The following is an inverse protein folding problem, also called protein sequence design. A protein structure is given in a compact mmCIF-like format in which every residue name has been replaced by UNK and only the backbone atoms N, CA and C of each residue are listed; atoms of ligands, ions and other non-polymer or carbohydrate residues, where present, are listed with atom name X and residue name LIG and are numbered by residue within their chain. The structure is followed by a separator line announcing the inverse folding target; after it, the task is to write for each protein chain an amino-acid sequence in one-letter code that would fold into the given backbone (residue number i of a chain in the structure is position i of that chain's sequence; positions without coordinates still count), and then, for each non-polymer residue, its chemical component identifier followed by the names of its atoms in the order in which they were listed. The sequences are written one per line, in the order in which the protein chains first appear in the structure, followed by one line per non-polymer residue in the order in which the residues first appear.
data_IF_665626539792
#
_entry.id   IF_665626539792
#
_cell.length_a   1.000
_cell.length_b   1.000
_cell.length_c   1.000
_cell.angle_alpha   90.00
_cell.angle_beta   90.00
_cell.angle_gamma   90.00
#
_symmetry.space_group_name_H-M   'P 1'
#
loop_
_entity.id
_entity.type
_entity.pdbx_description
1 polymer ?
#
# COMPACT_ATOMS: atom_id res chain seq x y z
N UNK A 1 -1.00 3.31 -0.96
CA UNK A 1 -0.50 3.93 -1.75
C UNK A 1 0.14 5.11 -1.81
N UNK A 2 1.04 5.76 -2.42
CA UNK A 2 1.84 6.95 -2.47
C UNK A 2 2.65 7.23 -3.59
N UNK A 3 2.99 8.72 -3.86
CA UNK A 3 3.36 9.72 -5.10
C UNK A 3 4.43 10.10 -4.74
N UNK A 4 5.37 10.91 -5.00
CA UNK A 4 6.25 11.34 -5.16
C UNK A 4 6.30 12.86 -5.57
N UNK A 5 6.01 13.63 -5.09
CA UNK A 5 5.61 15.16 -5.76
C UNK A 5 6.87 15.99 -5.74
N UNK A 6 7.27 16.71 -6.73
CA UNK A 6 8.28 18.37 -5.90
C UNK A 6 7.29 19.71 -5.77
N UNK A 7 7.60 19.98 -4.64
CA UNK A 7 7.35 21.31 -4.32
C UNK A 7 8.08 23.08 -5.13
N UNK A 8 7.47 23.44 -4.90
CA UNK A 8 7.70 24.59 -5.83
C UNK A 8 9.49 25.07 -5.60
N UNK A 9 10.05 24.63 -4.65
CA UNK A 9 11.47 24.97 -4.36
C UNK A 9 12.45 23.61 -4.57
N UNK A 10 11.87 22.92 -5.42
CA UNK A 10 12.70 21.55 -6.17
C UNK A 10 12.74 20.28 -4.89
N UNK A 11 12.01 20.40 -3.75
CA UNK A 11 12.07 19.49 -2.88
C UNK A 11 10.94 18.53 -2.93
N UNK A 12 11.24 16.86 -2.85
CA UNK A 12 10.56 16.08 -3.30
C UNK A 12 10.01 15.99 -1.80
N UNK A 13 8.47 15.64 -2.31
CA UNK A 13 7.55 15.59 -1.08
C UNK A 13 6.68 13.63 -1.34
N UNK A 14 7.01 13.23 -0.51
CA UNK A 14 5.78 12.01 -0.66
C UNK A 14 4.38 12.41 -0.46
N UNK A 15 3.16 11.89 -0.77
CA UNK A 15 1.67 12.15 -0.69
C UNK A 15 1.04 10.47 -0.70
N UNK A 16 0.38 10.36 0.24
CA UNK A 16 -0.39 8.85 0.23
C UNK A 16 -2.09 9.52 -0.33
N UNK A 17 -2.12 8.26 -1.17
CA UNK A 17 -4.04 8.30 -1.47
C UNK A 17 -4.54 7.94 -0.24
N UNK A 18 -5.16 7.91 0.10
CA UNK A 18 -6.52 7.45 1.13
C UNK A 18 -7.86 7.49 0.13
N UNK A 19 -8.70 6.13 0.85
CA UNK A 19 -9.72 5.86 -0.25
C UNK A 19 -10.75 6.30 1.02
N UNK A 20 -12.24 6.61 0.73
CA UNK A 20 -13.27 6.50 1.84
C UNK A 20 -13.98 5.39 1.51
N UNK A 21 -14.50 5.11 2.68
CA UNK A 21 -15.95 3.66 2.43
C UNK A 21 -16.83 4.39 2.22
N UNK A 22 -17.75 3.80 1.36
CA UNK A 22 -19.03 3.84 0.74
C UNK A 22 -20.17 4.24 1.85
N UNK A 23 -21.36 5.27 1.82
CA UNK A 23 -22.87 4.99 2.56
C UNK A 23 -22.74 3.18 2.21
N UNK A 24 -23.76 2.64 3.06
CA UNK A 24 -24.22 1.08 2.97
C UNK A 24 -23.04 0.06 2.82
N UNK A 25 -21.63 0.57 3.05
CA UNK A 25 -20.50 -0.52 3.42
C UNK A 25 -20.27 -0.04 4.83
N UNK A 26 -19.43 -1.19 5.77
CA UNK A 26 -19.01 -1.39 6.97
C UNK A 26 -18.27 -0.69 7.31
N UNK A 27 -18.56 0.35 8.61
CA UNK A 27 -17.23 1.32 8.44
C UNK A 27 -17.63 2.58 7.48
N UNK A 28 -19.10 3.54 7.03
CA UNK A 28 -18.85 4.38 6.22
C UNK A 28 -18.13 5.43 6.82
N UNK A 29 -18.04 6.39 5.70
CA UNK A 29 -16.95 7.33 5.63
C UNK A 29 -15.55 7.24 6.62
N UNK A 30 -15.12 6.16 6.90
CA UNK A 30 -13.63 5.70 7.43
C UNK A 30 -12.78 5.82 5.90
N UNK A 31 -11.40 6.70 6.40
CA UNK A 31 -10.61 6.49 5.46
C UNK A 31 -9.45 5.55 5.58
N UNK A 32 -9.35 5.09 4.45
CA UNK A 32 -8.00 3.97 4.84
C UNK A 32 -7.25 3.72 3.33
N UNK A 33 -6.25 2.92 3.71
CA UNK A 33 -5.62 2.13 2.50
C UNK A 33 -6.55 1.12 1.90
N UNK A 34 -6.22 1.00 0.80
CA UNK A 34 -6.68 -0.49 0.16
C UNK A 34 -6.83 -2.10 0.78
N UNK A 35 -7.32 -2.34 0.97
CA UNK A 35 -7.34 -3.85 1.78
C UNK A 35 -8.91 -4.94 1.00
N UNK A 36 -8.06 -6.15 0.76
CA UNK A 36 -9.00 -7.17 0.63
C UNK A 36 -8.58 -8.38 1.22
N UNK A 37 -8.75 -9.48 0.44
CA UNK A 37 -8.89 -10.94 0.70
C UNK A 37 -8.45 -11.38 -0.24
N UNK A 38 -7.79 -12.77 0.07
CA UNK A 38 -6.55 -13.77 -1.24
C UNK A 38 -8.10 -14.27 -1.45
N UNK A 39 -8.15 -14.76 -2.89
CA UNK A 39 -8.77 -15.76 -3.48
C UNK A 39 -8.19 -16.94 -3.33
N UNK A 40 -8.75 -18.45 -3.47
CA UNK A 40 -8.10 -19.52 -3.62
C UNK A 40 -7.01 -19.79 -4.13
N UNK A 41 -5.75 -19.91 -3.49
CA UNK A 41 -4.75 -20.30 -4.15
C UNK A 41 -3.83 -19.20 -4.84
N UNK A 42 -4.26 -17.81 -4.71
CA UNK A 42 -3.68 -16.40 -4.79
C UNK A 42 -2.55 -16.34 -4.41
N UNK A 43 -1.44 -15.80 -5.15
CA UNK A 43 -0.55 -15.39 -4.23
C UNK A 43 -0.87 -13.78 -3.40
N UNK A 44 0.08 -14.02 -2.23
CA UNK A 44 0.12 -12.72 -1.80
C UNK A 44 0.22 -11.09 -2.49
N UNK A 45 1.27 -11.28 -3.02
CA UNK A 45 1.57 -9.86 -3.85
C UNK A 45 0.21 -9.67 -5.44
N UNK A 46 0.07 -10.87 -5.88
CA UNK A 46 -0.90 -11.00 -6.67
C UNK A 46 -2.48 -10.38 -6.51
N UNK A 47 -2.55 -10.72 -5.00
CA UNK A 47 -4.28 -10.54 -4.45
C UNK A 47 -3.60 -8.54 -4.18
N UNK A 48 -2.66 -8.73 -3.58
CA UNK A 48 -2.64 -6.73 -3.38
C UNK A 48 -2.96 -6.09 -4.55
N UNK A 49 -2.13 -6.33 -5.72
CA UNK A 49 -2.22 -5.71 -6.57
C UNK A 49 -3.61 -5.50 -7.78
N UNK A 50 -4.40 -7.09 -7.63
CA UNK A 50 -5.61 -7.54 -7.91
C UNK A 50 -6.71 -6.20 -7.38
N UNK A 51 -6.41 -5.91 -6.12
CA UNK A 51 -7.20 -5.61 -5.06
C UNK A 51 -7.25 -3.98 -5.11
N UNK A 52 -5.69 -3.56 -5.46
CA UNK A 52 -5.38 -1.95 -6.00
C UNK A 52 -6.12 -1.98 -7.12
N UNK A 53 -6.38 -2.74 -8.04
CA UNK A 53 -6.83 -2.31 -9.76
C UNK A 53 -8.09 -1.92 -9.39
N UNK A 54 -9.18 -3.42 -8.67
CA UNK A 54 -10.40 -3.58 -8.62
C UNK A 54 -10.85 -1.92 -7.93
N UNK A 55 -10.47 -1.83 -6.69
CA UNK A 55 -10.68 -0.46 -5.90
C UNK A 55 -10.51 0.66 -6.51
N UNK A 56 -9.69 0.94 -7.36
CA UNK A 56 -8.92 2.48 -7.76
C UNK A 56 -8.86 2.66 -9.00
N UNK A 57 -8.63 1.18 -9.86
CA UNK A 57 -8.61 1.18 -11.08
C UNK A 57 -7.12 1.18 -11.47
N UNK A 58 -5.77 1.65 -10.50
CA UNK A 58 -4.30 1.11 -11.35
C UNK A 58 -3.88 0.07 -11.38
N UNK A 59 -3.53 -0.30 -12.80
CA UNK A 59 -2.66 -1.59 -13.17
C UNK A 59 -1.57 -1.24 -13.21
N UNK A 60 -0.50 -2.15 -13.36
CA UNK A 60 0.78 -2.43 -14.30
C UNK A 60 1.11 -0.68 -14.75
N UNK A 61 0.39 0.17 -14.96
CA UNK A 61 0.76 1.12 -16.49
C UNK A 61 0.80 2.33 -15.58
N UNK A 62 0.09 2.33 -14.38
CA UNK A 62 0.22 3.59 -13.50
C UNK A 62 1.17 3.38 -12.32
N UNK A 63 2.28 2.01 -12.13
CA UNK A 63 3.28 1.96 -10.95
C UNK A 63 4.04 1.66 -11.79
N UNK A 64 4.38 2.91 -10.61
CA UNK A 64 6.40 3.15 -11.01
C UNK A 64 6.93 2.15 -9.96
N UNK A 65 6.78 1.76 -8.75
CA UNK A 65 7.55 0.52 -8.00
C UNK A 65 6.69 0.32 -7.17
N UNK A 66 6.99 -1.30 -6.73
CA UNK A 66 6.26 -1.98 -5.64
C UNK A 66 7.25 -2.62 -4.27
N UNK A 67 6.84 -2.17 -3.10
CA UNK A 67 7.25 -2.19 -2.13
C UNK A 67 6.77 -3.32 -0.51
N UNK A 68 7.60 -4.32 -0.57
CA UNK A 68 7.54 -5.78 0.58
C UNK A 68 7.63 -4.46 1.92
N UNK A 69 6.55 -4.14 2.47
CA UNK A 69 7.30 -3.11 3.98
C UNK A 69 7.76 -3.96 4.75
N UNK A 70 8.09 -5.52 4.90
CA UNK A 70 8.63 -5.91 5.69
C UNK A 70 7.55 -6.20 7.38
N UNK A 71 6.33 -5.91 6.88
CA UNK A 71 4.99 -5.45 7.89
C UNK A 71 3.82 -6.73 7.78
N UNK A 72 3.52 -6.76 9.07
CA UNK A 72 2.25 -7.90 8.57
C UNK A 72 1.55 -7.47 9.54
N UNK A 73 0.16 -7.04 9.84
CA UNK A 73 -0.96 -6.23 10.53
C UNK A 73 -1.78 -8.21 11.21
N UNK A 74 -1.65 -7.57 12.22
CA UNK A 74 -2.74 -9.04 12.90
C UNK A 74 -3.43 -8.12 13.61
N UNK A 75 -5.00 -8.46 13.84
CA UNK A 75 -6.21 -8.10 14.44
C UNK A 75 -7.09 -9.28 14.63
N UNK A 76 -8.20 -9.15 15.32
CA UNK A 76 -9.55 -10.05 15.93
C UNK A 76 -10.24 -9.92 14.86
N UNK A 77 -11.06 -10.79 14.32
CA UNK A 77 -12.28 -10.09 13.20
C UNK A 77 -13.28 -11.08 14.17
N UNK A 78 -13.97 -10.10 14.90
CA UNK A 78 -15.32 -10.47 15.32
C UNK A 78 -16.08 -12.08 14.56
N UNK A 79 -16.55 -12.09 13.63
CA UNK A 79 -17.34 -12.42 12.34
C UNK A 79 -16.99 -13.78 12.34
N UNK A 80 -15.69 -14.21 12.42
CA UNK A 80 -15.29 -15.76 12.46
C UNK A 80 -14.49 -15.91 13.35
N UNK A 81 -14.46 -14.99 14.15
CA UNK A 81 -13.99 -15.28 15.74
C UNK A 81 -12.27 -15.99 15.85
N UNK A 82 -12.13 -14.82 14.82
CA UNK A 82 -10.40 -15.55 14.65
C UNK A 82 -9.36 -14.14 14.55
N UNK A 83 -8.11 -14.86 14.20
CA UNK A 83 -7.10 -13.49 14.06
C UNK A 83 -6.57 -13.72 12.42
N UNK A 84 -7.02 -12.40 11.63
CA UNK A 84 -6.37 -12.00 10.30
C UNK A 84 -5.40 -11.63 10.49
N UNK A 85 -4.20 -12.14 9.36
CA UNK A 85 -3.24 -11.93 9.14
C UNK A 85 -2.95 -11.33 8.05
N UNK A 86 -2.48 -9.87 7.63
CA UNK A 86 -2.36 -9.26 6.12
C UNK A 86 -0.72 -8.90 6.42
N UNK A 87 -0.08 -9.27 4.90
CA UNK A 87 0.68 -8.93 4.74
C UNK A 87 0.42 -7.14 4.22
N UNK A 88 1.57 -6.27 4.11
CA UNK A 88 1.69 -4.18 3.97
C UNK A 88 2.13 -4.28 2.96
N UNK A 89 2.36 -3.85 1.82
CA UNK A 89 2.53 -3.66 0.75
C UNK A 89 2.83 -2.19 0.55
N UNK A 90 3.43 -1.11 -0.07
CA UNK A 90 3.45 0.05 -0.34
C UNK A 90 3.26 0.00 -2.36
N UNK A 91 3.05 0.72 -3.17
CA UNK A 91 2.37 1.00 -4.23
C UNK A 91 3.17 2.46 -4.31
N UNK A 92 4.25 2.78 -5.53
CA UNK A 92 4.50 3.86 -5.96
C UNK A 92 3.83 4.86 -7.06
N UNK A 93 3.47 4.86 -6.91
CA UNK A 93 2.08 5.72 -8.42
C UNK A 93 2.93 6.80 -8.96
N UNK A 94 2.81 6.68 -10.48
CA UNK A 94 3.16 8.53 -11.25
C UNK A 94 2.19 9.20 -10.76
N UNK A 95 2.85 10.20 -11.01
CA UNK A 95 2.00 11.53 -10.23
C UNK A 95 0.80 12.21 -11.02
N UNK A 96 0.89 11.51 -12.85
CA UNK A 96 -0.33 12.06 -13.66
C UNK A 96 -1.55 11.18 -13.72
N UNK A 97 -1.55 10.27 -12.09
CA UNK A 97 -3.08 9.54 -12.66
C UNK A 97 -3.67 9.76 -11.34
N UNK A 98 -5.18 9.63 -11.67
CA UNK A 98 -6.12 9.84 -10.92
C UNK A 98 -7.06 8.46 -10.67
N UNK A 99 -7.27 7.80 -9.39
CA UNK A 99 -8.35 6.50 -9.23
C UNK A 99 -9.46 7.06 -9.69
N UNK A 100 -9.89 5.63 -10.35
CA UNK A 100 -10.89 5.63 -10.36
C UNK A 100 -11.67 4.60 -9.53
N UNK A 101 -12.20 5.13 -8.77
CA UNK A 101 -13.22 4.57 -7.10
C UNK A 101 -13.97 3.11 -8.00
N UNK A 102 -14.35 1.71 -6.81
CA UNK A 102 -14.92 0.85 -7.11
C UNK A 102 -16.66 1.29 -6.66
N UNK A 103 -17.51 0.88 -6.38
CA UNK A 103 -18.62 1.05 -5.41
C UNK A 103 -18.53 0.90 -3.72
N UNK A 104 -17.61 0.08 -3.37
CA UNK A 104 -17.16 0.47 -2.27
C UNK A 104 -16.37 1.50 -1.77
N UNK A 105 -16.16 2.63 -2.17
CA UNK A 105 -15.41 4.08 -2.18
C UNK A 105 -16.30 4.67 -2.47
N UNK A 106 -16.41 5.92 -2.04
CA UNK A 106 -17.10 7.54 -2.93
C UNK A 106 -15.98 8.43 -2.32
N UNK A 107 -14.88 8.01 -2.20
CA UNK A 107 -13.70 9.55 -2.05
C UNK A 107 -12.76 8.99 -2.45
N UNK A 108 -11.45 9.67 -3.32
CA UNK A 108 -10.32 9.54 -2.67
C UNK A 108 -9.23 10.60 -2.61
N UNK A 109 -8.46 10.92 -2.01
CA UNK A 109 -7.49 12.42 -1.32
C UNK A 109 -6.39 11.51 -1.58
N UNK A 110 -4.92 12.77 -1.92
CA UNK A 110 -3.97 12.67 -1.71
C UNK A 110 -3.70 13.41 -0.70
N UNK A 111 -3.09 13.07 0.50
CA UNK A 111 -2.99 13.95 1.78
C UNK A 111 -0.63 13.67 2.05
N UNK A 112 -0.45 14.36 2.48
CA UNK A 112 0.68 14.76 3.08
C UNK A 112 0.80 13.46 3.78
N UNK A 113 2.19 13.33 4.37
CA UNK A 113 2.36 12.15 5.50
C UNK A 113 1.61 12.41 6.59
N UNK A 114 1.68 13.53 6.99
CA UNK A 114 1.12 13.94 8.52
C UNK A 114 -0.21 13.90 8.49
N UNK A 115 -1.04 14.24 7.66
CA UNK A 115 -2.22 14.66 7.05
C UNK A 115 -2.95 12.75 6.86
N UNK A 116 -2.32 12.30 6.28
CA UNK A 116 -2.31 10.78 5.90
C UNK A 116 -2.46 10.11 7.34
N UNK A 117 -1.21 10.15 7.76
CA UNK A 117 -1.48 9.35 9.20
C UNK A 117 -2.31 9.69 10.60
N UNK A 118 -2.69 11.01 10.47
CA UNK A 118 -3.60 11.31 11.37
C UNK A 118 -5.30 10.77 11.14
N UNK A 119 -5.58 10.54 9.35
CA UNK A 119 -6.74 10.65 8.98
C UNK A 119 -7.21 9.39 9.27
N UNK A 120 -5.72 7.98 9.33
CA UNK A 120 -5.99 6.88 9.45
C UNK A 120 -6.37 6.38 11.13
N UNK A 121 -7.10 5.19 11.35
CA UNK A 121 -7.06 4.87 12.74
C UNK A 121 -6.80 3.93 12.93
N UNK A 122 -6.43 3.34 12.37
CA UNK A 122 -5.83 1.61 12.57
C UNK A 122 -4.56 1.58 12.37
N UNK A 123 -3.45 1.02 13.24
CA UNK A 123 -2.02 1.46 13.37
C UNK A 123 -1.81 0.87 12.68
N UNK A 124 -1.86 -0.53 12.26
CA UNK A 124 -1.07 -0.92 10.77
C UNK A 124 -1.21 -0.02 9.65
N UNK A 125 -1.92 0.95 9.69
CA UNK A 125 -1.80 1.63 8.61
C UNK A 125 -1.09 2.84 8.99
N UNK A 126 -0.92 3.15 10.02
CA UNK A 126 0.15 4.36 10.94
C UNK A 126 1.49 4.17 10.49
N UNK A 127 1.66 2.92 10.71
CA UNK A 127 3.23 2.41 11.09
C UNK A 127 3.45 2.24 9.15
N UNK A 128 2.99 1.74 8.22
CA UNK A 128 2.66 1.26 7.13
C UNK A 128 3.33 3.18 6.10
N UNK A 129 2.92 4.44 6.71
CA UNK A 129 2.75 5.55 6.08
C UNK A 129 3.76 5.44 7.07
N UNK A 130 4.42 6.03 8.04
CA UNK A 130 5.62 5.72 8.97
C UNK A 130 6.38 5.59 8.01
N UNK A 131 6.59 4.04 7.89
CA UNK A 131 7.61 3.43 6.77
C UNK A 131 7.88 3.72 5.29
N UNK A 132 6.53 4.42 4.53
CA UNK A 132 6.91 5.61 3.59
C UNK A 132 7.87 6.29 3.68
N UNK A 133 7.58 6.93 4.99
CA UNK A 133 8.86 8.27 5.42
C UNK A 133 9.81 8.61 5.30
N UNK A 134 9.99 6.74 6.12
CA UNK A 134 11.34 7.18 6.85
C UNK A 134 12.30 6.04 6.23
N UNK A 135 11.66 4.76 5.26
CA UNK A 135 12.30 3.97 4.47
C UNK A 135 12.06 4.10 2.58
N UNK A 136 11.28 4.50 2.18
CA UNK A 136 11.26 4.62 0.72
C UNK A 136 11.22 6.15 0.32
N UNK A 137 11.64 7.24 1.05
CA UNK A 137 12.11 8.47 0.59
C UNK A 137 13.00 8.31 0.30
N UNK A 138 14.03 7.32 0.98
CA UNK A 138 15.35 7.13 0.02
C UNK A 138 15.79 6.42 -0.57
N UNK A 139 16.24 6.41 -1.86
CA UNK A 139 15.99 5.17 -2.89
C UNK A 139 17.37 4.54 -2.73
N UNK A 140 18.14 4.60 -2.10
CA UNK A 140 18.89 3.28 -1.33
C UNK A 140 18.42 2.62 -0.89
N UNK A 141 17.52 2.83 0.62
CA UNK A 141 16.80 2.35 1.30
C UNK A 141 16.07 1.33 0.73
N UNK A 142 14.87 2.32 -0.47
CA UNK A 142 13.52 2.12 -0.90
C UNK A 142 14.27 0.24 -1.60
N UNK A 143 15.28 0.29 -2.60
CA UNK A 143 15.85 -0.78 -3.26
C UNK A 143 15.45 -1.81 -2.68
N UNK A 144 16.06 -1.79 -1.34
CA UNK A 144 16.15 -3.07 -0.70
C UNK A 144 14.41 -4.07 -0.12
N UNK A 145 13.61 -3.00 -0.14
CA UNK A 145 12.20 -3.14 0.19
C UNK A 145 11.66 -3.70 -1.58
N UNK A 146 12.27 -3.02 -2.30
CA UNK A 146 11.03 -3.46 -4.02
C UNK A 146 11.63 -4.78 -4.55
N UNK A 147 10.20 -4.92 -5.03
CA UNK A 147 9.15 -5.85 -5.85
C UNK A 147 9.41 -6.15 -7.28
N UNK A 148 9.38 -6.63 -7.83
CA UNK A 148 8.95 -6.97 -8.92
C UNK A 148 7.16 -7.01 -9.05
N UNK A 149 6.55 -6.77 -10.43
CA UNK A 149 4.96 -7.33 -9.97
C UNK A 149 5.03 -8.23 -9.66
N UNK A 150 5.51 -9.19 -10.40
CA UNK A 150 5.31 -10.61 -10.13
C UNK A 150 5.96 -11.21 -9.08
N UNK A 151 6.51 -10.33 -7.66
CA UNK A 151 6.52 -10.15 -6.68
C UNK A 151 7.79 -10.91 -6.21
N UNK A 152 8.53 -10.97 -6.67
CA UNK A 152 10.10 -10.94 -6.67
C UNK A 152 10.96 -9.85 -6.17
N UNK A 153 11.99 -10.40 -5.40
CA UNK A 153 12.81 -8.85 -4.84
C UNK A 153 13.81 -8.57 -6.20
N UNK A 154 13.38 -7.23 -6.50
CA UNK A 154 14.34 -6.66 -7.46
C UNK A 154 15.80 -6.24 -6.81
N UNK A 155 16.31 -6.63 -7.97
CA UNK A 155 18.23 -6.99 -7.51
C UNK A 155 18.08 -8.28 -7.22
N UNK A 156 17.50 -9.34 -7.62
CA UNK A 156 18.05 -10.98 -6.88
C UNK A 156 19.50 -11.28 -7.82
N UNK A 157 20.01 -9.99 -8.29
CA UNK A 157 21.46 -10.65 -8.81
C UNK A 157 22.53 -10.38 -7.69
N UNK A 158 22.02 -9.77 -6.88
CA UNK A 158 23.19 -9.24 -5.72
C UNK A 158 23.07 -10.03 -4.74
N UNK A 159 23.55 -11.38 -4.87
CA UNK A 159 23.66 -12.55 -4.01
C UNK A 159 22.67 -12.66 -2.99
N UNK A 160 21.60 -12.92 -3.01
CA UNK A 160 20.42 -13.18 -2.02
C UNK A 160 21.01 -14.36 -1.05
N UNK A 161 20.94 -13.84 0.16
CA UNK A 161 21.30 -14.46 1.41
C UNK A 161 20.47 -15.52 1.55
N UNK A 162 21.02 -16.59 1.47
CA UNK A 162 20.80 -17.48 1.63
C UNK A 162 19.85 -18.11 2.82
N UNK A 163 18.63 -17.91 2.59
CA UNK A 163 17.98 -17.82 4.47
C UNK A 163 17.56 -19.22 4.60
N UNK A 164 18.36 -19.79 5.63
CA UNK A 164 18.29 -21.26 6.00
C UNK A 164 16.97 -21.03 6.64
N UNK A 165 16.45 -22.19 6.07
CA UNK A 165 14.74 -22.28 6.90
C UNK A 165 14.62 -22.78 8.33
N UNK A 166 14.80 -22.09 9.26
CA UNK A 166 14.70 -22.48 10.57
C UNK A 166 13.86 -23.92 11.08
#
# INVERSE_FOLDING_TARGET
MFRVTMTARGVERPEVLLIRRAPGRILPGLWQCVSGSLEPGERITAGALRELEEETGFGPAEIEAFYDLDLVNQFHEPSMDGVVTAAVFAVRLRTDVEPRLSAEHDAATWHDIEEAHQQVIWPGYRTAIERIRDDLSEPERAAWFELTLEGERAGSDLGSPKLTRW
#
